data_IF_780327093155
#
_entry.id   IF_780327093155
#
_cell.length_a   1.000
_cell.length_b   1.000
_cell.length_c   1.000
_cell.angle_alpha   90.00
_cell.angle_beta   90.00
_cell.angle_gamma   90.00
#
_symmetry.space_group_name_H-M   'P 1'
#
loop_
_entity.id
_entity.type
_entity.pdbx_description
1 polymer ?
#
# COMPACT_ATOMS: atom_id res chain seq x y z
N UNK A 1 1.61 16.39 -18.76
CA UNK A 1 1.81 16.02 -20.20
C UNK A 1 2.64 14.85 -19.93
N UNK A 2 3.86 14.92 -19.32
CA UNK A 2 5.37 13.99 -18.78
C UNK A 2 4.70 12.28 -18.13
N UNK A 3 3.18 12.81 -17.57
CA UNK A 3 3.08 11.07 -16.61
C UNK A 3 2.37 10.18 -18.05
N UNK A 4 2.85 8.95 -18.13
CA UNK A 4 2.64 7.59 -18.96
C UNK A 4 1.33 7.68 -19.45
N UNK A 5 0.01 7.92 -18.68
CA UNK A 5 -0.96 7.80 -18.93
C UNK A 5 -1.86 9.05 -20.33
N UNK A 6 -1.00 10.04 -19.83
CA UNK A 6 -1.13 11.21 -20.53
C UNK A 6 -0.21 11.06 -21.91
N UNK A 7 0.70 10.71 -22.15
CA UNK A 7 1.22 10.02 -23.55
C UNK A 7 0.62 8.77 -23.75
N UNK A 8 -0.05 8.37 -23.62
CA UNK A 8 -1.03 6.86 -23.89
C UNK A 8 -2.41 7.09 -24.38
N UNK A 9 -3.15 8.06 -23.81
CA UNK A 9 -3.87 8.31 -23.95
C UNK A 9 -4.05 9.73 -25.39
N UNK A 10 -2.93 10.59 -25.28
CA UNK A 10 -3.21 11.71 -26.43
C UNK A 10 -1.91 11.78 -26.81
N UNK A 11 -2.11 11.35 -28.41
CA UNK A 11 -0.54 11.51 -29.46
C UNK A 11 -0.23 13.01 -29.58
N UNK A 12 -0.59 14.13 -28.85
CA UNK A 12 -0.60 15.53 -28.93
C UNK A 12 0.76 15.91 -28.08
N UNK A 13 0.09 15.42 -26.67
CA UNK A 13 0.51 15.88 -25.50
C UNK A 13 2.08 15.17 -25.43
N UNK A 14 3.23 14.69 -25.83
CA UNK A 14 4.34 14.60 -25.94
C UNK A 14 4.97 15.73 -26.97
N UNK A 15 4.74 16.07 -28.45
CA UNK A 15 5.02 16.94 -29.19
C UNK A 15 4.63 18.34 -28.24
N UNK A 16 3.96 18.59 -27.66
CA UNK A 16 3.17 20.00 -27.01
C UNK A 16 4.08 19.71 -25.72
N UNK A 17 4.76 19.27 -24.95
CA UNK A 17 5.36 18.93 -23.88
C UNK A 17 6.80 19.63 -24.15
N UNK A 18 7.10 19.16 -25.20
CA UNK A 18 8.60 19.18 -25.94
C UNK A 18 8.45 20.74 -26.08
N UNK A 19 7.41 21.14 -27.70
CA UNK A 19 7.05 22.63 -27.79
C UNK A 19 7.08 23.79 -26.89
N UNK A 20 6.44 23.30 -25.30
CA UNK A 20 6.29 24.30 -24.42
C UNK A 20 8.16 24.21 -23.87
N UNK A 21 8.30 23.18 -23.68
CA UNK A 21 9.76 23.13 -22.90
C UNK A 21 11.08 24.01 -23.85
N UNK A 22 10.65 23.66 -25.14
CA UNK A 22 12.23 24.22 -25.61
C UNK A 22 11.69 25.62 -25.76
N UNK A 23 10.36 26.56 -25.99
CA UNK A 23 9.88 27.85 -25.79
C UNK A 23 10.24 28.22 -24.91
N UNK A 24 10.11 27.47 -23.77
CA UNK A 24 10.36 28.38 -22.13
C UNK A 24 8.87 28.91 -21.69
N UNK A 25 8.24 28.41 -22.13
CA UNK A 25 6.37 28.65 -22.02
C UNK A 25 5.91 28.49 -21.09
N UNK A 26 5.87 29.52 -20.13
CA UNK A 26 5.35 28.61 -18.79
C UNK A 26 3.64 29.14 -18.29
N UNK A 27 2.88 29.46 -19.90
CA UNK A 27 1.46 30.53 -19.75
C UNK A 27 1.13 30.44 -21.22
N UNK A 28 1.19 29.06 -21.31
CA UNK A 28 0.34 28.41 -22.78
C UNK A 28 -1.42 29.40 -22.89
N UNK A 29 -1.66 29.33 -23.71
CA UNK A 29 -3.48 29.81 -24.01
C UNK A 29 -3.69 28.19 -23.83
N UNK A 30 -5.26 28.47 -23.02
CA UNK A 30 -5.82 27.41 -22.99
C UNK A 30 -6.56 26.41 -24.69
N UNK A 31 -6.20 27.65 -25.41
CA UNK A 31 -6.67 26.57 -26.85
C UNK A 31 -5.37 25.93 -27.26
N UNK A 32 -4.11 26.35 -26.79
CA UNK A 32 -3.00 25.58 -27.05
C UNK A 32 -3.20 23.75 -26.41
N UNK A 33 -3.58 24.27 -25.20
CA UNK A 33 -3.32 22.78 -24.30
C UNK A 33 -4.47 22.06 -24.30
N UNK A 34 -5.52 22.25 -25.27
CA UNK A 34 -7.02 21.57 -25.73
C UNK A 34 -6.72 21.12 -27.16
N UNK A 35 -5.91 20.42 -27.50
CA UNK A 35 -5.41 19.65 -28.99
C UNK A 35 -6.23 18.42 -29.20
N UNK A 36 -6.87 17.35 -28.16
CA UNK A 36 -7.80 16.53 -28.17
C UNK A 36 -8.65 16.75 -26.89
N UNK A 37 -9.54 15.54 -27.16
CA UNK A 37 -10.45 15.19 -26.60
C UNK A 37 -10.12 15.07 -25.23
N UNK A 38 -9.21 13.94 -24.88
CA UNK A 38 -8.22 13.83 -23.49
C UNK A 38 -7.88 15.22 -22.97
N UNK A 39 -6.84 16.06 -23.98
CA UNK A 39 -6.56 17.42 -23.18
C UNK A 39 -7.28 18.18 -22.76
N UNK A 40 -8.48 18.53 -23.60
CA UNK A 40 -9.46 18.96 -23.40
C UNK A 40 -9.90 18.79 -21.95
N UNK A 41 -10.55 17.63 -21.90
CA UNK A 41 -11.00 16.88 -20.13
C UNK A 41 -9.97 17.31 -18.99
N UNK A 42 -8.23 17.20 -19.51
CA UNK A 42 -7.41 17.42 -18.48
C UNK A 42 -7.35 18.82 -18.03
N UNK A 43 -7.96 19.84 -19.14
CA UNK A 43 -7.30 20.89 -19.45
C UNK A 43 -8.66 22.11 -18.84
N UNK A 44 -9.91 21.66 -18.71
CA UNK A 44 -10.59 22.40 -18.85
C UNK A 44 -10.95 22.44 -17.19
N UNK A 45 -10.70 23.90 -17.00
CA UNK A 45 -11.18 24.24 -15.34
C UNK A 45 -12.77 23.83 -14.28
N UNK A 46 -12.43 23.18 -13.10
CA UNK A 46 -13.55 23.00 -13.08
C UNK A 46 -13.98 23.21 -11.25
N UNK A 47 -14.95 23.74 -11.03
CA UNK A 47 -14.88 24.69 -10.21
C UNK A 47 -16.62 24.30 -8.93
N UNK A 48 -16.61 23.37 -8.83
CA UNK A 48 -17.54 22.71 -8.40
C UNK A 48 -17.14 21.53 -7.51
N UNK A 49 -17.90 20.95 -6.63
CA UNK A 49 -17.51 19.57 -5.48
C UNK A 49 -17.88 18.72 -6.43
N UNK A 50 -19.10 18.74 -7.37
CA UNK A 50 -19.48 17.55 -8.00
C UNK A 50 -18.91 17.63 -10.01
N UNK A 51 -18.48 18.71 -10.32
CA UNK A 51 -17.87 18.98 -11.29
C UNK A 51 -16.52 17.92 -11.58
N UNK A 52 -15.53 18.40 -9.93
CA UNK A 52 -14.55 17.69 -9.59
C UNK A 52 -14.75 15.92 -9.39
N UNK A 53 -15.95 15.60 -8.84
CA UNK A 53 -15.98 14.59 -8.77
C UNK A 53 -16.23 13.96 -10.32
N UNK A 54 -16.93 14.09 -10.88
CA UNK A 54 -17.41 13.89 -12.31
C UNK A 54 -16.34 13.78 -13.33
N UNK A 55 -15.22 14.89 -13.01
CA UNK A 55 -13.74 15.00 -13.96
C UNK A 55 -13.12 13.23 -13.58
N UNK A 56 -12.87 13.48 -12.03
CA UNK A 56 -11.97 12.65 -11.79
C UNK A 56 -12.86 10.87 -12.29
N UNK A 57 -14.26 10.87 -12.18
CA UNK A 57 -15.08 9.64 -12.79
C UNK A 57 -14.41 9.74 -14.24
N UNK A 58 -14.91 10.57 -15.06
CA UNK A 58 -14.24 10.87 -16.50
C UNK A 58 -12.73 10.43 -16.98
N UNK A 59 -11.75 10.68 -16.00
CA UNK A 59 -10.31 10.13 -16.20
C UNK A 59 -10.36 8.92 -15.78
N UNK A 60 -10.70 8.26 -14.58
CA UNK A 60 -10.20 6.86 -14.36
C UNK A 60 -11.33 6.22 -15.58
N UNK A 61 -12.24 6.35 -16.13
CA UNK A 61 -12.47 5.35 -17.43
C UNK A 61 -11.56 6.22 -18.69
N UNK A 62 -11.10 6.86 -18.57
CA UNK A 62 -10.50 6.92 -19.69
C UNK A 62 -9.22 6.67 -19.43
N UNK A 63 -8.38 6.16 -18.54
CA UNK A 63 -7.27 5.68 -17.95
C UNK A 63 -7.32 4.20 -18.06
N UNK A 64 -8.77 3.47 -18.08
CA UNK A 64 -9.20 2.18 -18.06
C UNK A 64 -9.01 1.86 -19.68
N UNK A 65 -9.79 2.31 -20.96
CA UNK A 65 -9.50 2.04 -21.66
C UNK A 65 -7.86 1.26 -22.28
N UNK A 66 -6.83 2.11 -21.94
CA UNK A 66 -5.88 1.27 -21.78
C UNK A 66 -5.51 0.13 -21.41
N UNK A 67 -6.17 -0.13 -20.19
CA UNK A 67 -5.99 -1.89 -19.79
C UNK A 67 -6.88 -2.51 -20.44
N UNK A 68 -8.24 -2.26 -21.46
CA UNK A 68 -8.56 -2.57 -22.33
C UNK A 68 -8.51 -4.02 -23.32
N UNK A 69 -7.50 -3.50 -23.74
CA UNK A 69 -6.81 -4.46 -24.99
C UNK A 69 -7.15 -5.95 -24.67
N UNK A 70 -8.10 -6.68 -25.66
CA UNK A 70 -8.06 -8.02 -25.68
C UNK A 70 -6.65 -8.79 -26.14
N UNK A 71 -5.98 -9.57 -25.05
CA UNK A 71 -5.31 -10.50 -24.91
C UNK A 71 -4.38 -10.43 -23.86
N UNK A 72 -4.31 -9.58 -22.77
CA UNK A 72 -3.32 -9.19 -22.17
C UNK A 72 -3.82 -9.82 -20.87
N UNK A 73 -5.31 -10.53 -20.87
CA UNK A 73 -5.85 -10.98 -19.65
C UNK A 73 -5.18 -11.33 -18.70
N UNK A 74 -3.82 -12.58 -19.08
CA UNK A 74 -3.60 -12.91 -17.71
C UNK A 74 -2.05 -12.56 -16.71
N UNK A 75 -1.97 -11.29 -17.54
CA UNK A 75 -1.00 -10.25 -16.73
C UNK A 75 -1.69 -10.12 -15.22
N UNK A 76 -1.02 -10.44 -14.36
CA UNK A 76 -1.07 -10.14 -12.89
C UNK A 76 -1.02 -8.78 -12.42
N UNK A 77 -0.26 -8.17 -13.01
CA UNK A 77 -0.27 -6.23 -13.55
C UNK A 77 -1.51 -5.92 -14.11
N UNK A 78 -1.69 -6.67 -14.95
CA UNK A 78 -2.83 -5.86 -15.41
C UNK A 78 -4.15 -5.62 -14.93
N UNK A 79 -4.13 -7.13 -14.28
CA UNK A 79 -5.35 -7.23 -13.66
C UNK A 79 -5.31 -6.62 -11.76
N UNK A 80 -4.30 -6.31 -11.45
CA UNK A 80 -4.12 -5.15 -10.81
C UNK A 80 -4.49 -4.00 -10.82
N UNK A 81 -4.04 -3.58 -11.74
CA UNK A 81 -3.88 -1.92 -12.08
C UNK A 81 -6.09 -1.86 -12.81
N UNK A 82 -6.69 -2.93 -13.24
CA UNK A 82 -8.03 -2.56 -13.66
C UNK A 82 -8.76 -2.76 -12.41
N UNK A 83 -8.06 -3.70 -10.89
CA UNK A 83 -9.00 -3.85 -9.84
C UNK A 83 -8.64 -2.39 -9.20
N UNK A 84 -7.59 -1.53 -9.23
CA UNK A 84 -7.06 -0.72 -8.48
C UNK A 84 -7.98 0.69 -9.18
N UNK A 85 -8.34 0.87 -10.52
CA UNK A 85 -8.87 1.30 -10.97
C UNK A 85 -10.56 1.37 -10.82
N UNK A 86 -11.06 0.53 -10.87
CA UNK A 86 -12.14 0.04 -10.71
C UNK A 86 -12.80 0.14 -9.10
N UNK A 87 -11.76 -0.22 -8.06
CA UNK A 87 -12.17 0.48 -6.55
C UNK A 87 -11.81 2.05 -6.38
N UNK A 88 -10.72 2.56 -7.50
CA UNK A 88 -10.97 3.81 -7.39
C UNK A 88 -12.01 4.60 -7.58
N UNK A 89 -12.86 4.07 -9.07
CA UNK A 89 -13.89 4.86 -9.58
C UNK A 89 -15.28 4.12 -8.65
N UNK A 90 -15.58 3.15 -7.83
CA UNK A 90 -16.52 2.94 -6.98
C UNK A 90 -16.30 3.98 -6.17
N UNK A 91 -15.13 4.54 -4.92
CA UNK A 91 -15.13 5.10 -3.77
C UNK A 91 -15.24 6.46 -4.24
N UNK A 92 -14.93 6.94 -5.30
CA UNK A 92 -15.96 8.43 -5.75
C UNK A 92 -16.69 8.17 -6.19
N UNK A 93 -17.40 7.29 -7.18
CA UNK A 93 -18.60 7.43 -7.20
C UNK A 93 -19.57 7.20 -5.81
N UNK A 94 -19.11 6.61 -4.84
CA UNK A 94 -19.62 6.67 -3.43
C UNK A 94 -19.73 8.14 -3.14
N UNK A 95 -18.30 8.66 -2.87
CA UNK A 95 -18.55 10.47 -2.10
C UNK A 95 -19.30 10.77 -2.60
N UNK A 96 -19.44 10.89 -4.50
CA UNK A 96 -20.56 11.93 -5.46
C UNK A 96 -21.47 11.78 -5.19
N UNK A 97 -22.78 10.51 -4.92
CA UNK A 97 -23.87 10.14 -4.59
C UNK A 97 -24.25 10.46 -2.80
N UNK A 98 -22.96 10.48 -2.13
CA UNK A 98 -23.37 11.53 -0.92
C UNK A 98 -23.06 12.56 -0.99
N UNK A 99 -22.63 13.52 -1.71
CA UNK A 99 -22.91 14.98 -1.78
C UNK A 99 -24.15 14.82 -2.86
N UNK A 100 -24.39 14.34 -3.83
CA UNK A 100 -25.55 14.22 -4.75
C UNK A 100 -26.53 14.31 -3.38
N UNK A 101 -26.99 13.47 -2.87
CA UNK A 101 -27.82 13.43 -1.59
C UNK A 101 -28.18 14.56 -1.17
N UNK A 102 -26.74 15.34 -0.35
CA UNK A 102 -26.74 16.48 0.43
C UNK A 102 -26.52 15.58 1.48
N UNK A 103 -26.05 14.57 2.15
CA UNK A 103 -25.56 13.92 3.12
C UNK A 103 -23.67 14.74 3.55
N UNK A 104 -23.43 15.03 2.21
CA UNK A 104 -22.00 15.31 2.76
C UNK A 104 -21.82 16.82 2.24
N UNK A 105 -21.93 17.81 2.82
CA UNK A 105 -21.29 19.66 2.44
C UNK A 105 -20.44 19.33 3.19
N UNK A 106 -19.12 20.04 2.03
CA UNK A 106 -18.00 20.27 2.20
C UNK A 106 -17.24 20.92 1.06
N UNK A 107 -16.13 21.53 1.36
CA UNK A 107 -15.08 22.72 0.48
C UNK A 107 -14.58 21.85 -0.47
N UNK A 108 -14.28 22.53 -1.85
CA UNK A 108 -13.34 21.41 -2.17
C UNK A 108 -12.18 20.92 -1.77
N UNK A 109 -11.40 21.67 -1.01
CA UNK A 109 -10.09 20.89 -0.36
C UNK A 109 -10.39 20.28 0.54
N UNK A 110 -10.98 20.25 1.13
CA UNK A 110 -11.93 18.96 2.14
C UNK A 110 -11.82 18.04 1.22
N UNK A 111 -12.83 17.61 0.11
CA UNK A 111 -12.97 16.63 -0.75
C UNK A 111 -11.68 16.02 -1.23
N UNK A 112 -10.73 17.42 -1.61
CA UNK A 112 -9.27 16.69 -2.01
C UNK A 112 -8.57 15.93 -1.07
N UNK A 113 -8.86 16.00 -0.21
CA UNK A 113 -8.26 15.71 1.57
C UNK A 113 -8.96 14.19 1.23
N UNK A 114 -10.22 13.98 1.51
CA UNK A 114 -11.14 13.02 1.80
C UNK A 114 -10.78 11.82 1.02
N UNK A 115 -10.85 12.15 -0.31
CA UNK A 115 -10.47 11.28 -1.67
C UNK A 115 -9.29 10.84 -1.56
N UNK A 116 -8.13 11.64 -1.21
CA UNK A 116 -6.42 11.23 -1.30
C UNK A 116 -6.30 10.33 0.44
N UNK A 117 -7.31 10.62 1.59
CA UNK A 117 -7.42 9.68 2.45
C UNK A 117 -7.92 8.43 2.18
N UNK A 118 -9.47 8.09 1.53
CA UNK A 118 -10.05 7.32 1.26
C UNK A 118 -9.25 6.44 0.47
N UNK A 119 -9.00 6.91 -0.51
CA UNK A 119 -8.01 5.71 -1.57
C UNK A 119 -6.39 5.74 -1.04
N UNK A 120 -5.89 6.28 -0.14
CA UNK A 120 -4.48 5.81 0.41
C UNK A 120 -5.37 4.85 1.34
N UNK A 121 -5.63 4.97 1.62
CA UNK A 121 -6.35 3.64 2.75
C UNK A 121 -7.04 2.74 2.58
N UNK A 122 -6.91 2.42 0.98
CA UNK A 122 -7.30 1.06 0.32
C UNK A 122 -6.65 0.42 -0.23
N UNK A 123 -6.86 -1.23 0.24
CA UNK A 123 -6.33 -2.41 -0.36
C UNK A 123 -7.12 -2.87 -0.88
N UNK A 124 -6.24 -3.27 -1.82
CA UNK A 124 -6.45 -4.02 -3.64
C UNK A 124 -5.91 -5.88 -2.55
N UNK A 125 -7.50 -6.56 -2.75
CA UNK A 125 -6.90 -7.84 -2.21
C UNK A 125 -6.45 -8.58 -3.50
N UNK A 126 -5.23 -8.66 -3.05
CA UNK A 126 -3.98 -10.00 -3.84
C UNK A 126 -5.04 -11.58 -3.65
N UNK A 127 -5.65 -11.79 -5.27
CA UNK A 127 -6.06 -13.50 -4.93
C UNK A 127 -4.82 -13.63 -5.84
N UNK A 128 -3.97 -14.34 -4.57
CA UNK A 128 -3.15 -15.81 -5.05
C UNK A 128 -3.82 -17.14 -4.64
N UNK A 129 -3.22 -18.08 -5.51
CA UNK A 129 -3.50 -19.68 -5.04
C UNK A 129 -2.99 -19.97 -3.72
N UNK A 130 -3.64 -19.87 -2.46
CA UNK A 130 -3.09 -20.83 -1.10
C UNK A 130 -2.38 -21.94 -1.20
N UNK A 131 -0.78 -22.16 -0.58
CA UNK A 131 -0.73 -23.46 -0.62
C UNK A 131 0.12 -23.82 -1.84
N UNK A 132 0.40 -22.78 -2.86
CA UNK A 132 0.83 -23.01 -4.08
C UNK A 132 1.92 -22.28 -4.30
N UNK A 133 3.28 -22.85 -4.17
CA UNK A 133 4.77 -22.40 -4.68
C UNK A 133 5.01 -21.36 -3.55
N UNK A 134 5.83 -20.41 -3.48
CA UNK A 134 6.18 -19.67 -2.39
C UNK A 134 5.34 -18.41 -1.75
N UNK A 135 5.07 -18.77 -0.49
CA UNK A 135 3.60 -18.19 0.16
C UNK A 135 4.93 -16.56 0.64
N UNK A 136 4.31 -15.87 0.94
CA UNK A 136 5.04 -14.38 1.56
C UNK A 136 3.60 -14.11 2.42
N UNK A 137 3.78 -13.99 3.95
CA UNK A 137 2.82 -14.01 4.70
C UNK A 137 3.48 -13.44 6.05
N UNK A 138 2.89 -12.74 6.92
CA UNK A 138 3.31 -11.89 8.18
C UNK A 138 3.02 -13.25 8.92
N UNK A 139 3.74 -12.62 10.38
CA UNK A 139 4.38 -13.84 11.39
C UNK A 139 2.42 -14.54 11.65
N UNK A 140 1.89 -13.54 11.49
CA UNK A 140 0.22 -13.42 12.64
C UNK A 140 -0.56 -14.59 11.44
N UNK A 141 -0.30 -14.36 10.23
CA UNK A 141 -1.08 -15.50 9.11
C UNK A 141 -0.05 -17.13 9.31
N UNK A 142 0.55 -17.10 9.77
CA UNK A 142 1.90 -18.74 9.69
C UNK A 142 1.34 -19.21 10.88
N UNK A 143 -0.06 -19.06 11.48
CA UNK A 143 -0.46 -19.96 12.81
C UNK A 143 -1.13 -20.87 11.95
N UNK A 144 -0.67 -22.23 13.09
CA UNK A 144 -1.18 -23.47 12.40
C UNK A 144 -0.57 -23.93 11.20
N UNK A 145 0.25 -23.34 10.38
CA UNK A 145 0.76 -23.62 9.19
C UNK A 145 2.35 -24.34 9.71
N UNK A 146 2.61 -25.16 9.12
CA UNK A 146 3.75 -25.67 8.89
C UNK A 146 4.66 -25.59 7.91
N UNK A 147 6.00 -25.59 7.47
CA UNK A 147 6.51 -25.02 6.49
C UNK A 147 8.02 -26.28 6.18
N UNK A 148 8.30 -26.54 5.47
CA UNK A 148 9.15 -27.27 5.04
C UNK A 148 10.88 -26.42 5.07
N UNK A 149 10.70 -25.55 4.10
CA UNK A 149 11.63 -24.36 3.59
C UNK A 149 11.07 -23.04 4.38
N UNK A 150 11.98 -22.30 5.29
CA UNK A 150 11.35 -20.88 5.81
C UNK A 150 12.49 -20.13 5.77
N UNK A 151 12.02 -18.54 5.07
CA UNK A 151 13.00 -17.68 5.23
C UNK A 151 12.21 -16.70 6.19
N UNK A 152 13.00 -16.06 7.00
CA UNK A 152 12.10 -15.04 8.30
C UNK A 152 13.21 -13.88 7.68
N UNK A 153 12.38 -12.83 6.78
CA UNK A 153 13.21 -11.56 6.83
C UNK A 153 13.04 -10.69 7.93
N UNK A 154 13.88 -9.68 8.19
CA UNK A 154 13.68 -8.32 8.91
C UNK A 154 13.57 -8.70 10.68
N UNK A 155 14.26 -10.43 10.64
CA UNK A 155 14.36 -10.41 12.14
C UNK A 155 15.60 -9.67 13.06
N UNK A 156 14.81 -8.13 13.11
CA UNK A 156 15.75 -7.29 14.09
C UNK A 156 14.97 -7.22 14.87
N UNK A 157 15.48 -6.43 16.60
CA UNK A 157 15.07 -6.43 17.78
C UNK A 157 13.83 -5.18 17.18
N UNK A 158 13.15 -5.01 18.26
CA UNK A 158 11.87 -3.91 17.70
C UNK A 158 10.78 -4.43 16.13
N UNK A 159 11.26 -5.10 15.78
CA UNK A 159 10.24 -5.74 14.61
C UNK A 159 10.25 -7.10 14.79
N UNK A 160 10.76 -8.18 15.30
CA UNK A 160 10.39 -9.39 16.23
C UNK A 160 11.05 -9.74 17.27
N UNK A 161 10.65 -9.39 18.21
CA UNK A 161 9.04 -8.76 18.28
C UNK A 161 9.45 -7.91 18.78
N UNK A 162 7.65 -6.95 18.20
CA UNK A 162 7.68 -5.34 17.65
C UNK A 162 7.56 -5.14 18.85
N UNK A 163 8.52 -3.84 19.23
CA UNK A 163 8.43 -3.61 20.45
C UNK A 163 7.44 -2.38 20.36
N UNK A 164 6.51 -2.46 20.82
CA UNK A 164 5.58 -0.97 20.65
C UNK A 164 5.40 -0.73 21.80
N UNK A 165 5.54 0.42 22.27
CA UNK A 165 5.13 1.15 23.34
C UNK A 165 4.09 1.22 23.53
N UNK A 166 3.41 0.87 24.56
CA UNK A 166 1.61 0.94 24.86
C UNK A 166 1.54 2.23 25.32
N UNK A 167 0.93 2.84 24.48
CA UNK A 167 0.68 4.27 24.14
C UNK A 167 -0.91 3.94 24.76
N UNK A 168 -1.59 3.18 26.19
CA UNK A 168 -2.38 3.05 26.60
C UNK A 168 -3.04 3.81 27.54
N UNK A 169 -3.91 4.49 28.11
CA UNK A 169 -4.48 5.17 28.70
C UNK A 169 -4.55 4.82 30.12
N UNK A 170 -4.03 3.40 30.35
CA UNK A 170 -4.15 2.45 31.71
C UNK A 170 -2.44 2.30 32.30
N UNK A 171 -1.72 2.82 33.00
CA UNK A 171 -0.56 2.92 33.14
C UNK A 171 -0.48 0.69 33.76
N UNK A 172 0.73 0.69 33.34
CA UNK A 172 1.11 -0.87 33.80
C UNK A 172 0.81 -1.34 34.93
N UNK A 173 0.95 -0.69 36.00
CA UNK A 173 0.94 -1.60 37.37
C UNK A 173 -0.76 -1.38 37.38
N UNK A 174 -1.66 -0.87 37.03
CA UNK A 174 -3.15 -1.10 37.03
C UNK A 174 -4.06 -2.41 36.18
N UNK A 175 -3.14 -2.42 34.81
CA UNK A 175 -2.82 -3.57 33.70
C UNK A 175 -3.19 -4.61 34.69
N UNK A 176 -1.50 -4.98 34.88
CA UNK A 176 -0.93 -6.49 36.12
C UNK A 176 -2.25 -6.08 37.28
N UNK A 177 -2.78 -5.48 38.21
CA UNK A 177 -3.30 -5.29 39.21
C UNK A 177 -4.51 -6.28 38.96
N UNK A 178 -5.54 -5.77 37.48
CA UNK A 178 -6.46 -6.31 37.14
C UNK A 178 -6.03 -7.52 35.49
N UNK A 179 -4.94 -7.52 35.63
CA UNK A 179 -5.07 -9.29 35.08
C UNK A 179 -5.24 -8.54 33.76
N UNK A 180 -4.86 -7.68 33.36
CA UNK A 180 -5.02 -6.80 31.76
C UNK A 180 -3.87 -7.40 31.25
N UNK A 181 -3.85 -7.36 29.56
CA UNK A 181 -2.75 -7.98 28.80
C UNK A 181 -1.34 -6.92 29.10
N UNK A 182 -0.18 -7.29 29.82
CA UNK A 182 0.95 -6.57 29.62
C UNK A 182 1.55 -6.34 28.11
N UNK A 183 2.95 -6.54 28.19
CA UNK A 183 3.67 -6.05 27.62
C UNK A 183 4.91 -7.55 27.61
N UNK A 184 4.90 -8.15 28.61
CA UNK A 184 5.52 -9.43 28.69
C UNK A 184 4.54 -10.51 27.98
N UNK A 185 3.20 -10.51 28.44
CA UNK A 185 2.12 -10.96 27.65
C UNK A 185 2.44 -10.95 26.20
N UNK A 186 2.73 -9.75 25.65
CA UNK A 186 2.54 -9.74 24.22
C UNK A 186 3.81 -10.67 23.32
N UNK A 187 4.98 -10.22 24.34
CA UNK A 187 6.49 -10.54 24.28
C UNK A 187 6.03 -12.16 24.48
N UNK A 188 5.47 -13.16 25.05
CA UNK A 188 5.49 -14.16 25.14
C UNK A 188 4.63 -14.89 24.04
N UNK A 189 4.11 -13.93 23.75
CA UNK A 189 2.62 -14.64 22.32
C UNK A 189 3.81 -14.35 20.99
N UNK A 190 4.52 -13.48 21.16
CA UNK A 190 5.79 -13.39 19.77
C UNK A 190 6.70 -14.67 19.92
N UNK A 191 7.35 -14.70 20.75
CA UNK A 191 8.11 -16.11 21.22
C UNK A 191 7.51 -17.81 20.78
N UNK A 192 6.07 -17.72 21.38
CA UNK A 192 5.35 -18.67 21.04
C UNK A 192 5.10 -18.68 19.43
N UNK A 193 4.85 -17.59 18.59
CA UNK A 193 4.88 -18.04 17.22
C UNK A 193 6.19 -18.02 16.53
N UNK A 194 7.34 -17.50 17.15
CA UNK A 194 8.02 -17.89 16.38
C UNK A 194 8.52 -18.63 16.74
N UNK A 195 8.52 -19.03 17.99
CA UNK A 195 9.16 -21.10 17.75
C UNK A 195 8.42 -22.40 17.47
N UNK A 196 6.93 -21.92 17.31
CA UNK A 196 6.18 -22.44 16.32
C UNK A 196 6.12 -22.67 15.32
N UNK A 197 6.77 -21.90 14.58
CA UNK A 197 7.10 -21.27 13.34
C UNK A 197 7.94 -22.76 12.81
N UNK A 198 9.36 -22.48 13.60
CA UNK A 198 10.66 -23.02 13.38
C UNK A 198 10.74 -24.12 13.59
N UNK A 199 9.49 -24.91 15.13
CA UNK A 199 9.49 -26.27 15.22
C UNK A 199 9.86 -27.27 14.08
N UNK A 200 8.99 -27.30 13.23
CA UNK A 200 8.76 -28.24 12.31
C UNK A 200 9.72 -28.03 10.87
N UNK A 201 10.30 -26.81 10.76
CA UNK A 201 10.92 -26.58 9.34
C UNK A 201 12.16 -27.03 9.73
N UNK A 202 12.69 -27.91 8.15
CA UNK A 202 13.62 -28.56 7.74
C UNK A 202 15.03 -28.07 7.53
N UNK A 203 14.56 -26.77 6.59
CA UNK A 203 15.70 -25.33 6.69
C UNK A 203 15.03 -24.33 6.81
N UNK A 204 16.18 -23.35 7.07
CA UNK A 204 15.34 -22.28 8.10
C UNK A 204 16.81 -20.92 7.74
N UNK A 205 15.77 -20.05 7.18
CA UNK A 205 17.04 -18.50 7.21
C UNK A 205 16.68 -17.66 7.48
N UNK A 206 17.20 -17.08 8.41
CA UNK A 206 16.79 -16.27 8.98
C UNK A 206 17.82 -14.77 9.03
N UNK A 207 17.02 -14.14 8.90
CA UNK A 207 17.55 -12.79 7.93
C UNK A 207 17.49 -11.46 8.50
N UNK A 208 18.60 -10.59 8.90
CA UNK A 208 18.55 -9.14 9.48
C UNK A 208 19.28 -8.44 8.64
N UNK A 209 18.76 -7.04 9.00
CA UNK A 209 19.42 -6.10 8.65
C UNK A 209 20.48 -4.97 9.99
N UNK A 210 21.55 -4.82 9.13
CA UNK A 210 22.52 -3.99 9.91
C UNK A 210 22.83 -2.54 9.57
N UNK A 211 22.15 -1.99 9.09
CA UNK A 211 21.82 -0.63 8.75
C UNK A 211 20.88 0.44 9.51
N UNK A 212 21.71 0.99 10.32
CA UNK A 212 21.30 1.93 11.20
C UNK A 212 20.37 2.94 10.75
N UNK A 213 19.07 2.92 10.28
CA UNK A 213 18.09 3.48 10.02
C UNK A 213 17.70 4.68 11.34
N UNK A 214 18.73 5.98 11.59
CA UNK A 214 18.32 7.10 12.71
C UNK A 214 18.09 6.58 14.31
N UNK A 215 16.98 5.85 14.35
CA UNK A 215 16.28 5.39 15.61
C UNK A 215 16.82 3.86 16.05
N UNK A 216 16.62 3.18 14.77
CA UNK A 216 17.15 1.27 14.95
C UNK A 216 18.51 1.29 14.32
N UNK A 217 18.88 0.52 15.78
CA UNK A 217 20.25 0.00 15.71
C UNK A 217 21.15 -0.93 14.63
N UNK A 218 19.88 -1.60 13.99
CA UNK A 218 19.95 -2.52 12.94
C UNK A 218 20.71 -4.33 13.57
N UNK A 219 20.22 -4.03 15.31
CA UNK A 219 20.54 -5.01 15.85
C UNK A 219 19.62 -6.46 15.59
N UNK A 220 20.47 -7.53 16.01
CA UNK A 220 19.46 -8.69 16.02
C UNK A 220 18.75 -9.09 16.81
N UNK A 221 17.45 -9.89 16.34
CA UNK A 221 16.53 -10.00 17.29
C UNK A 221 16.72 -10.58 18.58
N UNK A 222 16.80 -10.47 19.51
CA UNK A 222 16.56 -11.71 20.70
C UNK A 222 16.51 -13.02 20.93
N UNK A 223 15.54 -13.26 20.02
CA UNK A 223 15.02 -14.24 19.59
C UNK A 223 16.11 -15.24 18.27
N UNK A 224 17.26 -14.61 18.02
CA UNK A 224 18.02 -14.70 17.16
C UNK A 224 19.28 -15.56 17.64
N UNK A 225 19.48 -14.15 18.49
CA UNK A 225 20.50 -15.09 19.96
C UNK A 225 20.23 -15.71 20.70
N UNK A 226 18.87 -15.83 21.25
CA UNK A 226 18.91 -17.49 21.84
C UNK A 226 18.95 -18.20 21.19
N UNK A 227 18.56 -18.65 20.14
CA UNK A 227 19.05 -19.61 18.92
C UNK A 227 20.28 -19.97 19.21
N UNK A 228 21.49 -18.90 18.63
CA UNK A 228 22.47 -18.69 19.09
C UNK A 228 23.41 -19.23 20.03
N UNK A 229 22.71 -19.45 21.02
CA UNK A 229 23.59 -19.29 22.71
C UNK A 229 22.93 -20.48 23.14
N UNK A 230 21.38 -20.67 22.80
CA UNK A 230 20.56 -21.92 23.43
C UNK A 230 20.80 -23.44 22.63
N UNK A 231 20.47 -22.65 21.07
CA UNK A 231 20.53 -24.16 20.25
C UNK A 231 21.21 -25.13 20.01
N UNK A 232 20.68 -26.13 20.20
CA UNK A 232 21.21 -27.29 19.47
C UNK A 232 21.82 -27.47 18.23
N UNK A 233 21.96 -26.45 17.41
CA UNK A 233 22.16 -26.71 16.10
C UNK A 233 23.77 -25.81 15.34
N UNK A 234 24.50 -26.69 14.73
CA UNK A 234 25.29 -25.79 13.90
C UNK A 234 24.45 -24.26 13.14
N UNK A 235 24.76 -23.51 13.39
CA UNK A 235 24.69 -22.09 12.63
C UNK A 235 25.51 -21.75 12.38
N UNK A 236 25.76 -21.70 10.05
CA UNK A 236 26.21 -21.20 9.60
C UNK A 236 26.03 -20.06 9.15
#
# INVERSE_FOLDING_TARGET
>A
MKHPYTQQLSSHAGPLERELTQTNRFYPLPSELKQDDFLTTLFTPRNGIKELCDYLIELIKNISTIYRKEGEYNDIFNQLYRESLFQSHTKINRLYSLIESGELNIRTDTLKRLITKVLTSSNIPFHGEPAIGMQVMGVLETRNLDFRNLIILSLNEGQLPKSGGDSSFIPYNLRKAFGMTTIEHKNAVYAYYFYRLIQRAENITLLYNTSSDGLNRGEESRFMLQLLVEGPHDIT
#
